data_IF_614221482261
#
_entry.id   IF_614221482261
#
_cell.length_a   1.000
_cell.length_b   1.000
_cell.length_c   1.000
_cell.angle_alpha   90.00
_cell.angle_beta   90.00
_cell.angle_gamma   90.00
#
_symmetry.space_group_name_H-M   'P 1'
#
loop_
_entity.id
_entity.type
_entity.pdbx_description
1 polymer ?
#
# COMPACT_ATOMS: atom_id res chain seq x y z
N UNK A 1 7.97 4.39 -15.70
CA UNK A 1 9.23 3.69 -14.75
C UNK A 1 8.93 4.28 -13.27
N UNK A 2 8.55 2.93 -12.49
CA UNK A 2 8.61 2.69 -10.67
C UNK A 2 9.63 4.11 -10.19
N UNK A 3 9.28 5.10 -9.57
CA UNK A 3 10.13 5.70 -8.96
C UNK A 3 10.34 5.23 -7.19
N UNK A 4 11.33 3.91 -7.35
CA UNK A 4 11.42 3.46 -5.96
C UNK A 4 12.14 4.63 -4.75
N UNK A 5 11.35 4.61 -3.70
CA UNK A 5 11.86 5.22 -2.28
C UNK A 5 11.64 4.31 -1.29
N UNK A 6 12.23 4.92 -0.29
CA UNK A 6 12.06 4.25 1.12
C UNK A 6 11.88 5.12 1.96
N UNK A 7 11.17 5.15 3.15
CA UNK A 7 10.50 5.79 4.09
C UNK A 7 10.95 5.17 5.20
N UNK A 8 10.97 6.36 6.67
CA UNK A 8 11.31 5.18 7.50
C UNK A 8 10.08 6.05 9.02
N UNK A 9 9.23 4.60 9.21
CA UNK A 9 8.00 5.37 10.04
C UNK A 9 8.20 4.44 11.41
N UNK A 10 8.26 4.86 12.78
CA UNK A 10 8.20 4.58 13.95
C UNK A 10 9.65 3.67 14.01
N UNK A 11 10.64 4.08 13.10
CA UNK A 11 11.98 3.04 13.17
C UNK A 11 11.89 2.09 12.12
N UNK A 12 10.89 1.46 11.21
CA UNK A 12 10.71 0.86 10.16
C UNK A 12 10.85 1.53 8.80
N UNK A 13 11.53 0.85 7.99
CA UNK A 13 11.77 1.08 6.49
C UNK A 13 10.58 0.63 5.91
N UNK A 14 10.19 1.19 4.86
CA UNK A 14 9.10 0.80 4.05
C UNK A 14 9.37 0.99 2.81
N UNK A 15 9.73 0.37 1.84
CA UNK A 15 10.23 0.09 0.21
C UNK A 15 8.61 0.47 -0.02
N UNK A 16 8.28 1.51 -1.35
CA UNK A 16 7.36 1.70 -1.92
C UNK A 16 8.10 1.91 -3.12
N UNK A 17 7.00 2.14 -3.82
CA UNK A 17 7.08 2.87 -5.46
C UNK A 17 6.13 3.11 -5.62
N UNK A 18 6.34 4.35 -6.51
CA UNK A 18 5.04 5.22 -7.76
C UNK A 18 5.41 5.59 -8.94
N UNK A 19 4.20 5.43 -9.11
CA UNK A 19 4.19 5.55 -10.72
C UNK A 19 3.16 6.91 -10.95
N UNK A 20 2.93 7.61 -11.59
CA UNK A 20 1.97 8.67 -11.96
C UNK A 20 1.22 8.13 -13.48
N UNK A 21 0.10 8.26 -13.52
CA UNK A 21 -0.66 8.45 -14.88
C UNK A 21 -0.41 9.25 -15.79
N UNK A 22 -0.50 9.27 -17.10
CA UNK A 22 0.32 10.25 -17.94
C UNK A 22 -1.09 11.27 -18.54
N UNK A 23 -2.61 11.00 -17.64
CA UNK A 23 -3.35 12.10 -18.45
C UNK A 23 -3.61 12.35 -17.10
N UNK A 24 -5.20 12.74 -17.29
CA UNK A 24 -5.97 13.69 -16.00
C UNK A 24 -6.02 11.96 -14.56
N UNK A 25 -5.45 12.51 -13.64
CA UNK A 25 -5.58 11.67 -12.46
C UNK A 25 -7.07 12.01 -11.96
N UNK A 26 -7.92 10.36 -11.80
CA UNK A 26 -8.81 9.93 -11.76
C UNK A 26 -9.32 9.28 -10.41
N UNK A 27 -7.93 9.46 -9.56
CA UNK A 27 -7.76 8.66 -8.19
C UNK A 27 -6.20 7.97 -7.75
N UNK A 28 -6.36 7.58 -6.55
CA UNK A 28 -5.30 7.00 -5.99
C UNK A 28 -5.45 5.32 -5.71
N UNK A 29 -4.68 5.13 -5.84
CA UNK A 29 -4.31 3.07 -5.36
C UNK A 29 -3.38 3.07 -4.76
N UNK A 30 -3.64 2.62 -3.68
CA UNK A 30 -2.02 1.75 -3.20
C UNK A 30 -1.99 0.06 -3.04
N UNK A 31 -1.22 -0.67 -3.63
CA UNK A 31 -1.30 -1.93 -3.78
C UNK A 31 -0.19 -2.26 -2.48
N UNK A 32 -0.75 -3.32 -1.71
CA UNK A 32 -0.01 -4.12 -0.44
C UNK A 32 0.77 -5.56 -1.02
N UNK A 33 2.06 -5.51 -1.26
CA UNK A 33 2.65 -6.91 -0.83
C UNK A 33 2.70 -7.59 -0.20
N UNK A 34 2.45 -9.10 -0.14
CA UNK A 34 3.01 -9.44 0.65
C UNK A 34 4.52 -10.18 1.13
N UNK A 35 4.69 -10.96 2.04
CA UNK A 35 6.27 -11.73 1.88
C UNK A 35 6.99 -12.26 1.03
N UNK A 36 8.10 -11.80 0.67
CA UNK A 36 8.84 -11.76 -0.57
C UNK A 36 8.39 -11.37 -1.84
N UNK A 37 7.54 -10.75 -1.56
CA UNK A 37 6.62 -9.89 -3.02
C UNK A 37 7.28 -8.73 -3.16
N UNK A 38 7.46 -8.01 -4.00
CA UNK A 38 7.68 -6.92 -4.60
C UNK A 38 6.87 -6.29 -5.74
N UNK A 39 6.95 -4.76 -6.13
CA UNK A 39 6.42 -4.13 -7.23
C UNK A 39 6.22 -4.76 -8.61
N UNK A 40 7.12 -5.73 -8.62
CA UNK A 40 7.15 -6.66 -10.01
C UNK A 40 6.05 -7.74 -9.64
N UNK A 41 5.05 -8.15 -8.57
CA UNK A 41 4.08 -9.06 -8.51
C UNK A 41 2.50 -7.91 -9.35
N UNK A 42 2.75 -6.61 -8.79
CA UNK A 42 1.60 -5.57 -9.60
C UNK A 42 1.60 -5.60 -10.91
N UNK A 43 3.19 -5.95 -11.63
CA UNK A 43 3.21 -5.68 -13.19
C UNK A 43 2.33 -5.73 -14.25
N UNK A 44 0.94 -6.33 -13.84
CA UNK A 44 0.06 -7.16 -14.88
C UNK A 44 -1.23 -5.36 -14.25
N UNK A 45 -1.41 -5.66 -12.39
CA UNK A 45 -2.58 -4.54 -12.42
C UNK A 45 -2.46 -3.15 -12.47
N UNK A 46 -0.78 -2.52 -11.95
CA UNK A 46 0.09 -1.12 -12.09
C UNK A 46 -0.59 -0.42 -13.51
N UNK A 47 -0.09 -1.64 -14.90
CA UNK A 47 -0.45 -0.18 -15.51
C UNK A 47 -1.87 -0.37 -16.55
N UNK A 48 -2.82 -1.19 -16.28
CA UNK A 48 -4.19 -0.80 -15.95
C UNK A 48 -5.02 0.43 -14.93
N UNK A 49 -4.38 0.30 -14.23
CA UNK A 49 -4.61 1.48 -13.13
C UNK A 49 -4.08 2.68 -13.82
N UNK A 50 -3.09 2.72 -13.91
CA UNK A 50 -2.02 3.98 -14.62
C UNK A 50 -3.30 4.07 -15.95
N UNK A 51 -3.57 3.34 -16.99
CA UNK A 51 -4.04 3.53 -18.05
C UNK A 51 -5.87 4.15 -17.75
N UNK A 52 -6.24 3.75 -16.38
CA UNK A 52 -7.63 3.94 -16.20
C UNK A 52 -7.60 5.42 -15.22
N UNK A 53 -6.25 6.08 -15.17
CA UNK A 53 -5.96 7.53 -14.35
C UNK A 53 -5.83 7.60 -13.30
N UNK A 54 -5.33 6.15 -12.53
CA UNK A 54 -4.86 5.86 -11.34
C UNK A 54 -3.44 6.59 -10.73
N UNK A 55 -3.17 7.25 -9.95
CA UNK A 55 -2.27 7.29 -9.10
C UNK A 55 -1.31 6.09 -8.30
N UNK A 56 -0.58 5.37 -8.68
CA UNK A 56 0.05 3.97 -8.16
C UNK A 56 0.92 4.12 -7.03
N UNK A 57 0.60 3.66 -5.84
CA UNK A 57 1.42 3.70 -4.79
C UNK A 57 1.67 2.17 -4.81
N UNK A 58 3.09 1.03 -4.75
CA UNK A 58 3.16 -0.15 -4.24
C UNK A 58 4.27 -0.38 -3.32
N UNK A 59 3.54 -0.56 -2.14
CA UNK A 59 4.32 -1.14 -0.85
C UNK A 59 4.45 -2.15 -0.68
N UNK A 60 5.68 -2.50 -0.12
CA UNK A 60 6.36 -3.68 0.49
C UNK A 60 5.35 -3.62 2.49
N UNK A 61 5.20 -5.01 2.86
CA UNK A 61 4.47 -5.10 4.08
C UNK A 61 5.27 -4.61 5.35
N UNK A 62 4.95 -3.67 5.87
CA UNK A 62 6.26 -3.37 7.12
C UNK A 62 6.44 -4.66 8.10
N UNK A 63 7.61 -4.27 8.45
CA UNK A 63 8.02 -5.37 9.42
C UNK A 63 8.29 -6.83 8.63
N UNK A 64 8.41 -6.87 7.45
CA UNK A 64 8.77 -8.56 6.41
C UNK A 64 10.55 -8.60 7.06
N UNK A 65 10.90 -7.45 6.89
CA UNK A 65 12.67 -7.85 7.26
C UNK A 65 12.99 -8.39 8.83
N UNK A 66 11.87 -7.89 9.97
CA UNK A 66 12.74 -8.41 10.89
C UNK A 66 13.42 -7.38 11.64
N UNK A 67 13.19 -6.47 11.35
CA UNK A 67 13.34 -4.82 11.80
C UNK A 67 12.16 -4.39 12.23
N UNK A 68 12.20 -3.45 13.50
CA UNK A 68 11.18 -3.41 14.42
C UNK A 68 9.66 -3.95 14.65
N UNK A 69 9.24 -3.54 15.57
CA UNK A 69 8.02 -4.79 16.55
C UNK A 69 6.84 -4.42 15.95
N UNK A 70 6.54 -4.07 14.06
CA UNK A 70 4.88 -3.76 13.80
C UNK A 70 4.72 -5.58 13.48
N UNK A 71 4.77 -6.67 14.19
CA UNK A 71 4.66 -7.75 14.02
C UNK A 71 2.96 -8.09 13.98
N UNK A 72 1.82 -6.77 14.51
CA UNK A 72 0.92 -6.41 14.92
C UNK A 72 0.28 -5.72 13.53
N UNK A 73 -0.74 -6.00 12.71
CA UNK A 73 -1.38 -6.09 11.52
C UNK A 73 -2.07 -4.02 12.23
N UNK A 74 -2.03 -3.57 13.42
CA UNK A 74 -3.08 -2.26 13.63
C UNK A 74 -1.41 -1.60 13.33
N UNK A 75 -0.09 -1.74 13.63
CA UNK A 75 1.54 -1.34 13.42
C UNK A 75 1.45 -1.25 11.51
N UNK A 76 1.05 -2.45 11.08
CA UNK A 76 1.45 -2.19 9.75
C UNK A 76 0.81 -1.24 9.18
N UNK A 77 -0.56 -1.05 9.52
CA UNK A 77 -1.57 -0.07 8.91
C UNK A 77 -1.41 1.12 9.33
N UNK A 78 -1.46 1.31 10.56
CA UNK A 78 -0.57 2.97 10.92
C UNK A 78 0.52 3.41 9.89
N UNK A 79 2.05 2.68 9.95
CA UNK A 79 2.80 2.50 9.13
C UNK A 79 2.59 2.79 7.43
N UNK A 80 1.81 1.81 6.74
CA UNK A 80 1.37 2.47 5.94
C UNK A 80 0.23 3.51 5.48
N UNK A 81 -0.29 3.78 6.27
CA UNK A 81 -1.03 5.37 6.42
C UNK A 81 0.08 6.18 6.47
N UNK A 82 1.05 6.54 7.10
CA UNK A 82 2.09 7.49 7.11
C UNK A 82 2.53 7.47 6.13
N UNK A 83 3.00 6.59 5.23
CA UNK A 83 3.54 6.11 4.28
C UNK A 83 2.35 6.94 3.29
N UNK A 84 1.11 6.70 3.18
CA UNK A 84 0.26 7.51 2.18
C UNK A 84 0.22 8.91 2.60
N UNK A 85 0.03 9.07 4.11
CA UNK A 85 0.34 10.88 4.63
C UNK A 85 1.52 11.46 3.96
N UNK A 86 2.53 11.14 3.11
CA UNK A 86 4.04 10.97 3.05
C UNK A 86 3.68 11.57 1.41
N UNK A 87 2.93 10.60 0.57
CA UNK A 87 2.78 10.44 -0.86
C UNK A 87 1.52 11.85 -1.10
N UNK A 88 0.52 12.01 -0.01
CA UNK A 88 -0.46 13.37 -0.14
C UNK A 88 0.15 14.69 0.20
N UNK A 89 0.82 14.83 0.90
CA UNK A 89 1.46 15.74 0.57
C UNK A 89 2.44 16.67 -0.42
N UNK A 90 3.13 15.46 -1.16
CA UNK A 90 4.04 15.39 -2.12
C UNK A 90 3.29 15.29 -3.65
N UNK A 91 2.03 14.54 -3.77
CA UNK A 91 1.39 14.86 -5.00
C UNK A 91 -0.16 15.00 -5.07
N UNK A 92 -0.76 15.40 -3.89
CA UNK A 92 -1.96 15.87 -3.72
C UNK A 92 -2.76 15.57 -2.63
N UNK A 93 -3.87 16.46 -1.94
CA UNK A 93 -4.23 15.59 -1.36
C UNK A 93 -5.78 14.56 -1.44
N UNK A 94 -5.64 13.31 -1.09
CA UNK A 94 -6.65 12.93 -1.36
C UNK A 94 -7.49 12.65 -1.13
N UNK A 95 -8.54 12.20 -1.24
CA UNK A 95 -9.90 12.09 -0.38
C UNK A 95 -9.96 10.84 0.33
N UNK A 96 -9.99 9.79 -0.89
CA UNK A 96 -9.91 8.81 -0.28
C UNK A 96 -8.65 7.39 -1.70
N UNK A 97 -8.48 6.49 -0.88
CA UNK A 97 -7.33 5.46 -1.49
C UNK A 97 -8.33 3.82 -1.79
N UNK A 98 -8.16 3.66 -3.36
CA UNK A 98 -8.58 2.40 -3.54
C UNK A 98 -7.62 1.60 -2.67
N UNK A 99 -7.39 0.57 -1.98
CA UNK A 99 -6.68 -0.62 -1.18
C UNK A 99 -6.97 -1.72 -1.75
N UNK A 100 -5.56 -2.37 -2.76
CA UNK A 100 -5.18 -3.23 -3.11
C UNK A 100 -4.24 -4.23 -2.19
N UNK A 101 -4.53 -5.51 -1.68
CA UNK A 101 -3.92 -6.04 -1.41
C UNK A 101 -3.62 -7.66 -1.10
N UNK A 102 -2.36 -7.98 -1.42
CA UNK A 102 -2.23 -9.99 -1.64
C UNK A 102 -1.55 -10.35 -0.53
N UNK A 103 -2.13 -11.79 -0.49
CA UNK A 103 -1.22 -12.82 0.69
C UNK A 103 -1.45 -11.94 2.13
N UNK A 104 -0.90 -12.03 2.93
CA UNK A 104 -1.03 -11.70 4.52
C UNK A 104 -0.54 -9.86 4.32
N UNK A 105 0.00 -9.18 3.05
CA UNK A 105 -0.71 -7.76 2.93
C UNK A 105 -2.29 -7.44 3.50
N UNK A 106 -2.97 -8.35 3.10
CA UNK A 106 -4.71 -8.42 3.28
C UNK A 106 -4.55 -7.86 4.46
N UNK A 107 -4.24 -8.52 5.56
CA UNK A 107 -4.42 -8.22 7.17
C UNK A 107 -4.20 -6.71 7.76
N UNK A 108 -2.98 -6.68 6.85
CA UNK A 108 -2.49 -4.96 7.19
C UNK A 108 -3.63 -3.87 6.29
N UNK A 109 -4.10 -3.73 5.11
CA UNK A 109 -4.94 -3.31 3.90
C UNK A 109 -6.26 -3.60 4.90
N UNK A 110 -6.65 -4.77 5.43
CA UNK A 110 -8.32 -4.60 6.65
C UNK A 110 -8.21 -3.61 7.36
N UNK A 111 -7.12 -3.81 8.31
CA UNK A 111 -7.14 -3.19 9.60
C UNK A 111 -6.79 -1.33 8.56
N UNK A 112 -6.00 -1.05 8.04
CA UNK A 112 -6.05 0.30 7.36
C UNK A 112 -7.92 0.80 7.08
N UNK A 113 -8.78 -0.25 6.57
CA UNK A 113 -10.14 0.18 6.50
C UNK A 113 -10.56 -0.04 8.00
N UNK A 114 -10.54 -0.95 8.41
CA UNK A 114 -11.14 -0.78 10.08
C UNK A 114 -10.72 0.57 10.52
N UNK A 115 -9.61 1.18 10.78
CA UNK A 115 -9.11 2.36 11.09
C UNK A 115 -8.98 3.56 10.38
N UNK A 116 -9.25 3.72 9.51
CA UNK A 116 -9.82 4.96 8.95
C UNK A 116 -10.63 4.79 7.43
N UNK A 117 -11.70 3.99 8.14
CA UNK A 117 -12.98 3.54 6.71
C UNK A 117 -12.92 4.77 5.69
N UNK A 118 -13.34 6.03 6.06
CA UNK A 118 -13.40 7.04 5.26
C UNK A 118 -12.17 7.68 4.35
N UNK A 119 -11.20 6.84 5.01
CA UNK A 119 -9.87 7.49 3.89
C UNK A 119 -9.88 5.99 2.83
N UNK A 120 -10.77 4.98 2.75
CA UNK A 120 -10.66 4.27 1.89
C UNK A 120 -11.87 4.15 0.97
N UNK A 121 -11.44 4.21 -0.43
CA UNK A 121 -12.36 4.41 -1.50
C UNK A 121 -12.95 2.75 -1.56
N UNK A 122 -12.30 1.90 -1.81
CA UNK A 122 -12.53 0.84 -1.39
C UNK A 122 -11.61 -0.47 -1.12
N UNK A 123 -11.80 -1.79 -1.17
CA UNK A 123 -10.89 -2.40 -0.92
C UNK A 123 -11.05 -3.63 -1.75
N UNK A 124 -10.06 -4.47 -1.82
CA UNK A 124 -9.69 -5.48 -3.01
C UNK A 124 -9.16 -6.46 -1.69
N UNK A 125 -8.98 -7.53 -1.90
CA UNK A 125 -7.89 -8.69 -1.09
C UNK A 125 -8.14 -9.93 -1.71
N UNK A 126 -6.58 -9.82 -2.31
CA UNK A 126 -6.22 -11.02 -3.54
C UNK A 126 -5.66 -12.04 -2.44
N UNK A 127 -6.12 -13.64 -2.79
CA UNK A 127 -5.63 -14.69 -1.70
C UNK A 127 -5.34 -14.09 -0.53
N UNK A 128 -6.74 -14.05 0.58
CA UNK A 128 -5.99 -13.27 1.88
C UNK A 128 -5.74 -14.19 2.68
N UNK A 129 -4.43 -13.52 3.69
CA UNK A 129 -3.89 -14.19 4.87
C UNK A 129 -4.14 -13.44 6.18
N UNK A 130 -5.46 -13.75 6.68
CA UNK A 130 -5.91 -12.91 7.69
C UNK A 130 -5.01 -12.93 8.97
N UNK A 131 -4.75 -14.61 9.19
CA UNK A 131 -4.58 -14.63 10.83
C UNK A 131 -2.91 -15.74 9.96
N UNK A 132 -2.01 -16.17 10.66
CA UNK A 132 -0.76 -17.03 10.31
C UNK A 132 -1.41 -18.01 10.48
N UNK A 133 -1.42 -19.17 9.70
CA UNK A 133 -1.67 -20.44 9.64
C UNK A 133 -0.67 -21.03 11.27
N UNK A 134 -1.87 -21.50 11.96
CA UNK A 134 -1.44 -22.26 13.57
C UNK A 134 -0.33 -23.65 13.25
#
# INVERSE_FOLDING_TARGET
>A
MLQDDTLFFQGQAVHFSTEYPAGQQNGCALLVCGPGETALNWRHIVPEMLAAGFFCAVAELPGQLGRGGANRNENRAGVLWGVLDALDHRAGRWRAWHILAHGSGCAAALMMALTQPDSVASLALICPVLEPPL
#
